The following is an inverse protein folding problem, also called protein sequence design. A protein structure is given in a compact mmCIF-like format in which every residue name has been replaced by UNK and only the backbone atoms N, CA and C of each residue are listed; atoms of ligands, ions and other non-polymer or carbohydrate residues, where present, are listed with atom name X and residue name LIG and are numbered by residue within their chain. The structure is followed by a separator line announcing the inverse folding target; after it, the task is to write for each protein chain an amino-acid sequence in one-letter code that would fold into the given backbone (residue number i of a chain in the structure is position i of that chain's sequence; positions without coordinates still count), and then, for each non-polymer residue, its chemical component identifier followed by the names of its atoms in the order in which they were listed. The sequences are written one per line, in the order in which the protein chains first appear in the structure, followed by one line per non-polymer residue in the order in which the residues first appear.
data_IF_883767056427
#
_entry.id   IF_883767056427
#
_cell.length_a   1.000
_cell.length_b   1.000
_cell.length_c   1.000
_cell.angle_alpha   90.00
_cell.angle_beta   90.00
_cell.angle_gamma   90.00
#
_symmetry.space_group_name_H-M   'P 1'
#
loop_
_entity.id
_entity.type
_entity.pdbx_description
1 polymer ?
#
# COMPACT_ATOMS: atom_id res chain seq x y z
N UNK A 1 -11.18 -2.09 2.09
CA UNK A 1 -10.06 -1.31 1.55
C UNK A 1 -9.08 -0.42 2.26
N UNK A 2 -9.74 0.64 3.04
CA UNK A 2 -9.21 1.22 4.00
C UNK A 2 -8.36 1.00 5.40
N UNK A 3 -9.36 -0.53 6.60
CA UNK A 3 -8.42 -0.78 7.30
C UNK A 3 -7.92 -1.93 6.74
N UNK A 4 -8.10 -2.51 5.22
CA UNK A 4 -6.84 -3.52 5.29
C UNK A 4 -5.66 -3.10 5.02
N UNK A 5 -5.68 -1.73 4.45
CA UNK A 5 -4.22 -1.35 3.75
C UNK A 5 -3.58 -0.09 4.96
N UNK A 6 -4.47 0.62 6.12
CA UNK A 6 -4.05 1.49 6.91
C UNK A 6 -3.71 0.52 8.36
N UNK A 7 -4.48 0.03 8.34
CA UNK A 7 -4.95 -0.39 9.72
C UNK A 7 -3.97 -1.80 9.79
N UNK A 8 -4.14 -2.98 9.13
CA UNK A 8 -3.89 -4.46 9.28
C UNK A 8 -2.22 -4.47 8.38
N UNK A 9 -1.92 -4.10 7.35
CA UNK A 9 -1.42 -4.11 6.51
C UNK A 9 -0.34 -2.86 7.04
N UNK A 10 -0.35 -1.85 7.54
CA UNK A 10 0.54 -0.91 8.16
C UNK A 10 1.14 -1.78 9.48
N UNK A 11 0.14 -2.06 10.49
CA UNK A 11 0.72 -2.48 11.19
C UNK A 11 1.44 -3.95 11.24
N UNK A 12 1.12 -4.71 10.22
CA UNK A 12 1.76 -5.74 10.26
C UNK A 12 3.33 -5.73 9.10
N UNK A 13 3.47 -4.56 8.72
CA UNK A 13 4.90 -4.11 8.28
C UNK A 13 5.44 -3.72 9.22
N UNK A 14 4.80 -2.41 10.15
CA UNK A 14 5.66 -1.99 11.14
C UNK A 14 6.26 -3.21 12.27
N UNK A 15 5.15 -3.96 12.69
CA UNK A 15 5.80 -4.86 13.80
C UNK A 15 6.95 -5.90 13.02
N UNK A 16 7.03 -5.81 11.88
CA UNK A 16 8.24 -7.37 11.31
C UNK A 16 9.34 -5.86 10.86
N UNK A 17 9.53 -4.70 11.01
CA UNK A 17 10.67 -3.58 10.77
C UNK A 17 11.37 -3.49 12.38
N UNK A 18 10.16 -3.17 13.15
CA UNK A 18 10.46 -2.62 14.72
C UNK A 18 10.84 -3.98 15.99
N UNK A 19 10.14 -4.65 15.69
CA UNK A 19 10.07 -5.78 16.30
C UNK A 19 10.66 -6.96 16.06
N UNK A 20 11.79 -7.15 15.16
CA UNK A 20 12.28 -7.82 14.61
C UNK A 20 13.44 -8.48 15.66
N UNK A 21 14.18 -7.41 16.53
CA UNK A 21 15.46 -7.49 17.31
C UNK A 21 14.64 -7.68 18.77
N UNK A 22 13.10 -8.03 18.86
CA UNK A 22 12.42 -7.73 20.40
C UNK A 22 12.64 -9.07 20.84
N UNK A 23 13.10 -9.78 22.12
CA UNK A 23 13.50 -10.79 22.58
C UNK A 23 12.47 -11.35 23.02
N UNK A 24 11.36 -10.86 22.77
CA UNK A 24 10.17 -11.32 23.32
C UNK A 24 9.39 -12.25 22.15
N UNK A 25 8.10 -13.12 22.95
CA UNK A 25 7.92 -14.33 22.22
C UNK A 25 6.38 -14.52 22.84
N UNK A 26 5.50 -14.51 21.74
CA UNK A 26 4.27 -14.93 21.32
C UNK A 26 4.19 -16.14 20.76
N UNK A 27 3.12 -16.72 21.23
CA UNK A 27 2.85 -18.42 20.78
C UNK A 27 3.53 -18.91 20.09
N UNK A 28 4.92 -19.36 20.71
CA UNK A 28 6.00 -19.61 20.32
C UNK A 28 6.91 -19.19 19.56
N UNK A 29 6.67 -17.87 18.65
CA UNK A 29 7.59 -17.64 17.87
C UNK A 29 8.21 -15.82 18.03
N UNK A 30 9.12 -15.72 17.23
CA UNK A 30 9.00 -14.16 17.93
C UNK A 30 7.97 -13.82 17.40
N UNK A 31 8.24 -12.43 18.68
CA UNK A 31 6.57 -11.72 18.71
C UNK A 31 6.32 -10.89 17.32
N UNK A 32 7.50 -10.23 16.66
CA UNK A 32 7.25 -9.76 15.49
C UNK A 32 6.58 -10.90 13.86
N UNK A 33 6.69 -12.16 14.12
CA UNK A 33 6.74 -13.06 13.07
C UNK A 33 4.77 -13.47 13.60
N UNK A 34 4.70 -13.30 15.01
CA UNK A 34 3.15 -13.94 15.16
C UNK A 34 2.53 -12.71 14.96
N UNK A 35 2.79 -11.33 14.73
CA UNK A 35 2.01 -10.36 14.67
C UNK A 35 2.12 -10.26 13.47
N UNK A 36 2.86 -10.14 12.46
CA UNK A 36 3.34 -10.03 11.29
C UNK A 36 1.79 -11.04 9.90
N UNK A 37 2.53 -12.06 10.48
CA UNK A 37 1.37 -13.28 9.60
C UNK A 37 0.07 -13.21 9.75
N UNK A 38 -0.69 -12.99 11.06
CA UNK A 38 -2.15 -12.82 11.40
C UNK A 38 -2.69 -11.96 10.20
N UNK A 39 -1.83 -10.72 10.58
CA UNK A 39 -2.18 -9.33 10.45
C UNK A 39 -2.31 -9.28 8.99
N UNK A 40 -0.71 -9.68 8.11
CA UNK A 40 -1.29 -9.67 6.47
C UNK A 40 -2.06 -10.49 6.29
N UNK A 41 -2.64 -12.01 7.11
CA UNK A 41 -3.34 -12.50 6.52
C UNK A 41 -5.17 -11.69 6.62
N UNK A 42 -5.43 -11.51 7.63
CA UNK A 42 -6.17 -10.08 7.76
C UNK A 42 -6.94 -9.15 6.71
N UNK A 43 -5.59 -8.42 6.61
CA UNK A 43 -5.67 -7.36 5.41
C UNK A 43 -5.84 -8.45 4.29
N UNK A 44 -5.00 -9.54 3.73
CA UNK A 44 -5.72 -9.82 2.88
C UNK A 44 -7.06 -10.46 2.45
N UNK A 45 -7.83 -10.57 3.40
CA UNK A 45 -9.14 -11.38 3.47
C UNK A 45 -10.18 -9.78 3.37
N UNK A 46 -9.82 -8.78 4.18
CA UNK A 46 -10.65 -7.62 3.48
C UNK A 46 -10.31 -6.80 2.40
N UNK A 47 -9.03 -6.66 2.01
CA UNK A 47 -8.54 -6.75 0.52
C UNK A 47 -9.48 -7.41 -0.46
N UNK A 48 -9.66 -8.80 -0.49
CA UNK A 48 -9.77 -9.46 -1.06
C UNK A 48 -11.34 -9.06 -1.59
N UNK A 49 -12.05 -9.15 -0.31
CA UNK A 49 -13.50 -9.30 -0.05
C UNK A 49 -13.89 -7.86 -0.78
N UNK A 50 -13.60 -6.68 0.02
CA UNK A 50 -13.64 -5.61 -1.06
C UNK A 50 -13.56 -5.26 -2.51
N UNK A 51 -12.17 -6.20 -2.83
CA UNK A 51 -11.92 -6.13 -4.22
C UNK A 51 -12.71 -6.38 -4.91
N UNK A 52 -13.21 -7.43 -4.59
CA UNK A 52 -14.47 -8.16 -5.62
C UNK A 52 -15.37 -8.09 -5.25
N UNK A 53 -16.25 -7.29 -3.83
CA UNK A 53 -17.24 -6.19 -3.87
C UNK A 53 -17.60 -5.01 -4.94
N UNK A 54 -16.53 -4.24 -5.32
CA UNK A 54 -16.04 -3.38 -5.91
C UNK A 54 -16.66 -3.60 -7.26
N UNK A 55 -15.74 -4.38 -8.17
CA UNK A 55 -16.04 -5.47 -9.33
C UNK A 55 -17.31 -6.05 -10.18
N UNK A 56 -18.08 -6.13 -8.66
CA UNK A 56 -19.46 -6.96 -8.95
C UNK A 56 -20.20 -5.72 -8.84
N UNK A 57 -20.57 -4.69 -8.00
CA UNK A 57 -21.01 -3.50 -8.02
C UNK A 57 -20.74 -2.69 -9.48
N UNK A 58 -19.41 -2.84 -9.94
CA UNK A 58 -19.07 -2.11 -11.06
C UNK A 58 -19.74 -3.32 -12.22
N UNK A 59 -20.41 -4.10 -12.48
CA UNK A 59 -21.18 -5.18 -13.27
C UNK A 59 -19.27 -6.01 -13.89
N UNK A 60 -18.23 -6.22 -13.17
CA UNK A 60 -16.69 -6.52 -13.76
C UNK A 60 -16.35 -5.88 -15.49
N UNK A 61 -16.66 -4.39 -15.11
CA UNK A 61 -16.27 -3.58 -16.24
C UNK A 61 -15.57 -2.61 -15.25
N UNK A 62 -14.34 -2.81 -16.13
CA UNK A 62 -13.28 -1.64 -16.23
C UNK A 62 -13.80 -0.40 -16.68
N UNK A 63 -13.98 0.52 -16.16
CA UNK A 63 -14.41 1.99 -17.57
C UNK A 63 -13.15 2.27 -17.96
N UNK A 64 -13.42 2.26 -19.50
CA UNK A 64 -12.24 2.33 -20.21
C UNK A 64 -12.09 3.58 -21.11
N UNK A 65 -11.61 4.39 -21.20
CA UNK A 65 -11.62 6.15 -21.56
C UNK A 65 -10.51 5.95 -22.59
N UNK A 66 -10.97 6.95 -23.46
CA UNK A 66 -10.23 7.35 -24.76
C UNK A 66 -9.28 8.96 -24.07
N UNK A 67 -8.31 8.76 -24.92
CA UNK A 67 -7.19 10.26 -24.80
C UNK A 67 -8.11 11.91 -24.45
N UNK A 68 -9.89 11.62 -25.24
CA UNK A 68 -10.65 12.53 -24.65
C UNK A 68 -11.38 12.74 -23.72
N UNK A 69 -11.13 11.81 -22.73
CA UNK A 69 -12.13 12.29 -21.24
C UNK A 69 -11.97 13.03 -20.71
N UNK A 70 -12.73 13.42 -19.76
CA UNK A 70 -12.69 14.01 -18.46
C UNK A 70 -11.89 13.43 -17.44
N UNK A 71 -11.31 14.41 -16.98
CA UNK A 71 -10.45 14.17 -15.77
C UNK A 71 -11.16 12.90 -15.14
N UNK A 72 -12.05 12.95 -14.58
CA UNK A 72 -12.69 12.18 -13.48
C UNK A 72 -12.52 10.64 -14.00
N UNK A 73 -12.97 10.80 -15.13
CA UNK A 73 -13.01 9.51 -15.47
C UNK A 73 -11.98 8.76 -16.00
N UNK A 74 -10.70 9.60 -16.37
CA UNK A 74 -9.37 8.93 -16.20
C UNK A 74 -8.57 8.51 -15.05
N UNK A 75 -8.93 9.56 -14.13
CA UNK A 75 -8.69 9.07 -12.96
C UNK A 75 -9.06 7.83 -11.82
N UNK A 76 -10.88 7.90 -12.16
CA UNK A 76 -11.37 6.44 -12.01
C UNK A 76 -10.57 5.04 -12.80
N UNK A 77 -10.27 5.63 -14.12
CA UNK A 77 -9.89 4.18 -15.24
C UNK A 77 -8.44 3.86 -14.26
N UNK A 78 -7.76 4.64 -14.29
CA UNK A 78 -6.68 4.47 -13.21
C UNK A 78 -6.46 4.16 -11.67
N UNK A 79 -7.15 4.35 -11.20
CA UNK A 79 -7.72 4.05 -9.66
C UNK A 79 -8.25 2.72 -9.97
N UNK A 80 -9.10 2.32 -11.18
CA UNK A 80 -9.17 0.27 -10.83
C UNK A 80 -7.97 -0.18 -11.46
N UNK A 81 -7.21 0.48 -12.46
CA UNK A 81 -6.05 -0.58 -12.91
C UNK A 81 -5.08 -0.78 -11.75
N UNK A 82 -4.37 0.37 -10.87
CA UNK A 82 -3.57 0.68 -10.07
C UNK A 82 -3.86 -0.04 -9.03
N UNK A 83 -5.36 -0.22 -8.57
CA UNK A 83 -6.04 -0.74 -7.47
C UNK A 83 -5.89 -2.33 -7.54
N UNK A 84 -6.09 -2.64 -9.22
CA UNK A 84 -5.71 -4.26 -9.77
C UNK A 84 -4.61 -4.73 -9.60
N UNK A 85 -3.26 -4.10 -9.92
CA UNK A 85 -1.99 -4.38 -9.99
C UNK A 85 -1.92 -4.42 -8.26
N UNK A 86 -1.96 -3.18 -7.62
CA UNK A 86 -1.60 -3.48 -5.80
C UNK A 86 -2.25 -4.74 -5.54
N UNK A 87 -3.67 -4.76 -5.28
CA UNK A 87 -3.78 -6.30 -5.46
C UNK A 87 -3.32 -7.87 -5.70
N UNK A 88 -3.28 -7.84 -6.99
CA UNK A 88 -2.59 -9.11 -7.14
C UNK A 88 -1.05 -8.87 -7.04
N UNK A 89 -0.45 -7.86 -6.63
CA UNK A 89 0.94 -8.25 -5.82
C UNK A 89 1.02 -8.71 -4.26
N UNK A 90 -0.34 -8.16 -3.49
CA UNK A 90 -0.67 -8.70 -2.34
C UNK A 90 -1.07 -10.52 -2.30
N UNK A 91 -1.53 -10.34 -3.46
CA UNK A 91 -2.04 -12.24 -3.63
C UNK A 91 -0.56 -12.87 -3.76
N UNK A 92 0.36 -12.10 -4.44
CA UNK A 92 1.62 -12.37 -4.85
C UNK A 92 2.06 -12.68 -3.77
N UNK A 93 2.19 -11.82 -3.00
CA UNK A 93 2.73 -11.91 -1.07
C UNK A 93 2.39 -13.27 -0.43
N UNK A 94 0.91 -13.20 -0.38
CA UNK A 94 0.62 -14.60 0.59
C UNK A 94 0.74 -15.92 -0.63
N UNK A 95 1.33 -15.82 -1.62
CA UNK A 95 1.50 -16.69 -2.43
C UNK A 95 3.40 -16.96 -2.20
N UNK A 96 4.25 -16.15 -2.09
CA UNK A 96 5.83 -16.13 -1.70
C UNK A 96 5.50 -16.50 -0.21
N UNK A 97 4.63 -16.12 0.39
CA UNK A 97 5.14 -16.13 2.28
C UNK A 97 4.94 -17.92 2.46
N UNK A 98 4.13 -18.29 1.31
CA UNK A 98 3.61 -19.66 1.70
C UNK A 98 4.93 -20.98 1.26
N UNK A 99 5.23 -20.28 0.10
CA UNK A 99 6.45 -20.78 -0.45
C UNK A 99 7.45 -20.25 -0.06
N UNK A 100 7.59 -19.74 1.46
CA UNK A 100 9.12 -19.42 2.16
C UNK A 100 9.71 -20.71 1.99
N UNK A 101 10.95 -20.43 1.94
CA UNK A 101 12.05 -21.75 2.52
C UNK A 101 12.97 -21.25 3.76
N UNK A 102 13.50 -22.58 4.43
CA UNK A 102 14.07 -22.61 5.19
C UNK A 102 15.08 -21.49 6.01
N UNK A 103 15.25 -21.27 6.92
CA UNK A 103 16.07 -20.12 7.39
C UNK A 103 17.57 -20.38 6.60
N UNK A 104 18.15 -21.71 6.80
CA UNK A 104 19.72 -22.20 6.06
C UNK A 104 19.72 -22.11 4.62
N UNK A 105 17.85 -22.24 3.87
CA UNK A 105 18.12 -22.55 2.08
C UNK A 105 19.15 -21.39 1.94
N UNK A 106 19.76 -22.39 0.66
CA UNK A 106 20.54 -21.23 -0.09
C UNK A 106 19.96 -19.99 -1.06
N UNK A 107 18.62 -20.45 -1.40
CA UNK A 107 17.52 -19.07 -2.35
C UNK A 107 16.97 -17.93 -1.01
N UNK A 108 17.17 -18.71 0.20
CA UNK A 108 16.92 -17.43 1.35
C UNK A 108 17.12 -15.93 0.89
N UNK A 109 18.07 -15.33 0.39
CA UNK A 109 18.17 -14.47 0.63
C UNK A 109 17.67 -13.60 -1.07
N UNK A 110 17.53 -14.63 -1.86
CA UNK A 110 16.52 -14.37 -2.79
C UNK A 110 15.01 -13.83 -2.45
N UNK A 111 14.58 -14.97 -2.16
CA UNK A 111 13.28 -14.73 -1.58
C UNK A 111 13.01 -13.51 -0.70
N UNK A 112 13.85 -13.22 0.53
CA UNK A 112 14.13 -12.05 1.19
C UNK A 112 14.01 -10.96 0.86
N UNK A 113 14.61 -11.29 -0.57
CA UNK A 113 14.57 -9.67 -1.37
C UNK A 113 13.42 -9.62 -2.50
N UNK A 114 12.97 -10.52 -3.32
CA UNK A 114 11.79 -10.86 -3.16
C UNK A 114 10.56 -10.44 -3.02
N UNK A 115 10.60 -11.15 -1.54
CA UNK A 115 9.11 -10.55 -0.77
C UNK A 115 9.14 -9.25 -0.35
N UNK A 116 10.18 -8.92 0.12
CA UNK A 116 10.47 -7.07 0.44
C UNK A 116 10.58 -6.37 -0.42
N UNK A 117 10.64 -6.24 -1.67
CA UNK A 117 10.40 -5.63 -2.84
C UNK A 117 9.06 -5.60 -3.50
N UNK A 118 8.48 -6.85 -3.62
CA UNK A 118 6.77 -6.83 -3.87
C UNK A 118 5.77 -6.16 -2.81
N UNK A 119 6.47 -6.58 -1.35
CA UNK A 119 5.42 -6.02 -0.31
C UNK A 119 5.53 -4.37 0.03
N UNK A 120 7.05 -4.36 -0.50
CA UNK A 120 6.79 -2.71 -0.45
C UNK A 120 6.61 -1.80 -1.55
N UNK A 121 6.37 -1.89 -2.71
CA UNK A 121 5.58 -1.96 -3.87
C UNK A 121 4.26 -1.85 -3.70
N UNK A 122 3.52 -2.94 -3.06
CA UNK A 122 2.17 -3.06 -2.96
C UNK A 122 1.49 -1.98 -2.09
N UNK A 123 2.29 -2.07 -1.02
CA UNK A 123 1.97 -0.85 -0.01
C UNK A 123 2.40 0.39 -0.09
N UNK A 124 2.93 0.67 -0.86
CA UNK A 124 3.07 1.60 -1.39
C UNK A 124 2.22 2.42 -2.27
N UNK A 125 1.87 1.60 -3.67
CA UNK A 125 1.19 1.74 -4.22
C UNK A 125 -0.55 2.20 -3.50
N UNK A 126 -0.50 1.14 -2.68
CA UNK A 126 -1.75 1.35 -2.06
C UNK A 126 -2.29 2.82 -1.26
N UNK A 127 -1.02 3.37 -0.72
CA UNK A 127 -1.14 4.46 -0.10
C UNK A 127 -1.29 5.72 -0.82
N UNK A 128 -0.60 5.47 -1.83
CA UNK A 128 -0.89 6.85 -2.61
C UNK A 128 -1.68 7.19 -3.80
N UNK A 129 -2.48 5.69 -4.01
CA UNK A 129 -4.13 5.91 -4.47
C UNK A 129 -4.59 6.25 -3.72
N UNK A 130 -5.09 5.93 -2.24
CA UNK A 130 -5.46 6.40 -1.09
C UNK A 130 -5.70 7.47 -0.87
N UNK A 131 -4.50 7.77 -0.78
CA UNK A 131 -4.16 9.32 -0.72
C UNK A 131 -4.92 10.68 -2.50
N UNK A 132 -4.82 9.97 -3.18
CA UNK A 132 -5.14 10.75 -4.23
C UNK A 132 -6.45 10.82 -4.27
N UNK A 133 -6.97 9.64 -4.10
CA UNK A 133 -8.63 9.70 -3.94
C UNK A 133 -9.23 10.89 -2.87
N UNK A 134 -8.67 11.22 -1.87
CA UNK A 134 -9.06 11.72 -0.67
C UNK A 134 -8.66 13.00 -1.39
N UNK A 135 -7.26 13.59 -1.83
CA UNK A 135 -7.21 14.99 -2.44
C UNK A 135 -8.39 15.45 -3.74
N UNK A 136 -8.26 14.01 -4.80
CA UNK A 136 -9.26 14.59 -5.72
C UNK A 136 -10.78 14.88 -5.12
N UNK A 137 -11.58 14.20 -4.49
CA UNK A 137 -12.66 14.25 -4.01
C UNK A 137 -12.89 15.68 -2.85
N UNK A 138 -11.89 16.01 -2.39
CA UNK A 138 -11.98 17.17 -1.79
C UNK A 138 -11.84 18.28 -2.60
N UNK A 139 -10.75 18.80 -3.61
CA UNK A 139 -10.94 19.15 -4.77
C UNK A 139 -12.04 19.93 -5.99
N UNK A 140 -12.96 18.47 -5.44
CA UNK A 140 -14.31 18.16 -6.45
C UNK A 140 -15.15 18.50 -5.63
N UNK A 141 -15.29 18.62 -4.07
CA UNK A 141 -16.26 19.25 -3.34
C UNK A 141 -15.95 21.02 -2.91
N UNK A 142 -15.61 21.32 -3.87
CA UNK A 142 -15.38 23.15 -4.20
C UNK A 142 -16.58 23.27 -5.77
N UNK A 143 -17.63 23.42 -5.25
CA UNK A 143 -18.62 24.31 -6.00
C UNK A 143 -18.02 25.43 -6.19
N UNK A 144 -18.08 26.03 -7.55
CA UNK A 144 -18.36 27.94 -7.36
C UNK A 144 -19.55 28.07 -7.30
N UNK A 145 -20.06 28.73 -6.22
CA UNK A 145 -21.09 30.19 -6.46
C UNK A 145 -22.27 29.73 -5.87
N UNK A 146 -22.51 29.98 -4.23
CA UNK A 146 -24.09 30.13 -3.89
C UNK A 146 -24.03 30.89 -2.26
N UNK A 147 -23.65 32.22 -2.15
CA UNK A 147 -23.96 32.97 -1.60
C UNK A 147 -22.94 32.88 -0.40
N UNK A 148 -22.43 34.06 0.12
CA UNK A 148 -21.55 34.16 1.24
C UNK A 148 -21.82 34.21 2.65
N UNK A 149 -21.36 33.02 3.52
CA UNK A 149 -21.45 33.71 5.05
C UNK A 149 -20.01 33.13 5.41
N UNK A 150 -19.48 34.19 6.15
CA UNK A 150 -17.88 34.62 6.25
C UNK A 150 -17.85 33.56 7.93
N UNK A 151 -17.68 32.32 8.04
CA UNK A 151 -17.59 31.69 8.24
C UNK A 151 -17.35 30.19 8.33
N UNK A 152 -16.21 29.46 8.49
CA UNK A 152 -16.38 28.18 7.99
C UNK A 152 -15.49 27.50 6.70
N UNK A 153 -14.36 28.19 6.22
CA UNK A 153 -13.79 27.72 5.38
C UNK A 153 -12.12 27.25 6.11
N UNK A 154 -12.09 27.69 7.00
CA UNK A 154 -10.92 26.69 7.59
C UNK A 154 -10.66 25.09 7.24
N UNK A 155 -9.28 25.28 6.63
CA UNK A 155 -9.02 23.95 6.09
C UNK A 155 -8.79 23.07 7.41
N UNK A 156 -9.47 22.30 7.79
CA UNK A 156 -8.78 21.07 8.62
C UNK A 156 -7.15 20.92 8.56
N UNK A 157 -6.46 21.37 9.31
CA UNK A 157 -5.18 21.25 8.70
C UNK A 157 -4.74 19.84 8.87
N UNK A 158 -5.38 19.04 9.24
CA UNK A 158 -5.38 17.45 9.48
C UNK A 158 -5.07 17.32 7.24
N UNK A 159 -5.60 17.71 6.55
CA UNK A 159 -5.73 16.88 5.10
C UNK A 159 -4.92 17.46 4.35
N UNK A 160 -4.01 18.59 4.24
CA UNK A 160 -2.89 18.97 3.80
C UNK A 160 -1.52 18.34 4.46
N UNK A 161 -1.66 18.32 5.78
CA UNK A 161 -0.31 17.39 6.63
C UNK A 161 -0.71 16.06 6.27
N UNK A 162 -1.63 15.14 6.12
CA UNK A 162 -1.94 13.62 5.33
C UNK A 162 -1.44 13.84 4.42
N UNK A 163 -1.50 14.89 3.17
CA UNK A 163 -0.80 14.80 1.97
C UNK A 163 1.05 15.01 2.25
N UNK A 164 1.27 15.79 2.78
CA UNK A 164 2.08 16.02 2.80
C UNK A 164 3.50 15.11 3.67
N UNK A 165 2.87 13.97 4.89
CA UNK A 165 2.85 12.99 5.13
C UNK A 165 3.07 11.87 4.44
N UNK A 166 2.21 11.86 3.64
CA UNK A 166 2.19 10.44 2.50
C UNK A 166 3.42 11.24 1.62
N UNK A 167 3.34 12.06 1.13
CA UNK A 167 4.34 11.99 0.05
C UNK A 167 5.83 12.23 0.74
N UNK A 168 6.33 12.67 1.88
CA UNK A 168 7.26 12.92 2.79
C UNK A 168 7.26 11.07 2.74
N UNK A 169 6.57 9.98 2.76
CA UNK A 169 6.50 8.68 3.16
C UNK A 169 6.96 8.03 1.81
N UNK A 170 6.63 8.40 1.11
CA UNK A 170 6.54 8.21 -0.23
C UNK A 170 8.01 8.36 -0.96
N UNK A 171 8.59 9.24 -0.72
CA UNK A 171 9.96 9.97 -1.01
C UNK A 171 11.04 9.02 -0.45
N UNK A 172 10.44 9.08 0.87
CA UNK A 172 11.49 8.28 2.12
C UNK A 172 11.83 7.00 1.70
N UNK A 173 10.26 6.52 1.39
CA UNK A 173 10.28 5.00 0.82
C UNK A 173 11.46 4.75 -0.51
N UNK A 174 11.31 5.67 -1.66
CA UNK A 174 12.22 5.25 -2.64
C UNK A 174 13.89 5.79 -2.37
N UNK A 175 13.86 6.66 -1.75
CA UNK A 175 15.14 7.16 -0.99
C UNK A 175 15.94 5.43 -0.36
N UNK A 176 14.78 5.16 0.56
CA UNK A 176 15.49 3.86 1.33
C UNK A 176 15.70 2.22 0.47
N UNK A 177 15.01 2.21 -0.52
CA UNK A 177 14.86 1.15 -1.87
C UNK A 177 16.38 1.37 -2.37
N UNK A 178 16.37 2.80 -3.34
CA UNK A 178 17.65 3.41 -3.87
C UNK A 178 18.81 2.99 -3.10
N UNK A 179 18.82 3.51 -1.83
CA UNK A 179 20.13 3.56 -0.46
C UNK A 179 20.46 1.79 -0.33
N UNK A 180 19.17 0.97 -0.50
CA UNK A 180 19.33 -0.25 -0.21
C UNK A 180 20.17 -1.44 -1.90
N UNK A 181 19.48 -0.76 -2.78
CA UNK A 181 19.79 -1.19 -3.88
C UNK A 181 21.52 -1.04 -4.76
N UNK A 182 21.76 0.55 -4.00
CA UNK A 182 22.90 0.50 -4.04
C UNK A 182 23.97 0.30 -3.47
N UNK A 183 23.66 -0.59 -1.88
CA UNK A 183 24.58 -1.24 -0.82
C UNK A 183 24.44 -2.60 -1.02
N UNK A 184 23.77 -3.16 -2.01
CA UNK A 184 23.23 -4.53 -2.43
C UNK A 184 24.34 -4.46 -3.68
N UNK A 185 24.62 -2.99 -4.51
CA UNK A 185 25.25 -3.62 -5.67
C UNK A 185 26.73 -3.28 -4.92
N UNK A 186 26.93 -2.57 -4.34
CA UNK A 186 28.32 -2.67 -3.24
C UNK A 186 28.66 -3.95 -2.93
N UNK A 187 27.77 -4.77 -2.42
CA UNK A 187 28.18 -5.57 -1.55
C UNK A 187 28.35 -6.84 -2.53
N UNK A 188 27.31 -7.27 -3.31
CA UNK A 188 27.13 -9.04 -4.37
C UNK A 188 27.88 -8.57 -5.40
N UNK A 189 27.91 -7.16 -6.56
CA UNK A 189 28.26 -6.91 -7.70
C UNK A 189 27.16 -7.92 -8.67
N UNK A 190 26.67 -7.27 -10.07
CA UNK A 190 26.13 -8.24 -10.88
C UNK A 190 27.14 -8.73 -11.35
N UNK A 191 27.33 -10.50 -10.94
CA UNK A 191 27.72 -11.27 -11.44
C UNK A 191 26.83 -12.37 -11.97
#
# INVERSE_FOLDING_TARGET
MMCAWWIFGSTAILSARYLKGAESTCCMAPLWWALHRPLMLMAFVCATVAFFFIYYISGWRVRTCNVACTTDDYLGQLHAIIGTVTWSLMAFQVLLGAIRTSVDHPIRPLFNWLHWMCGSSAWICALTFIATVFICEYFHRKPGQGEKSASDSSLSPVVPLVIVCNLLVAIAAVAVITWMLVQAYEKYGFT
#
